data_IF_303993921965
#
_entry.id   IF_303993921965
#
_cell.length_a   1.000
_cell.length_b   1.000
_cell.length_c   1.000
_cell.angle_alpha   90.00
_cell.angle_beta   90.00
_cell.angle_gamma   90.00
#
_symmetry.space_group_name_H-M   'P 1'
#
loop_
_entity.id
_entity.type
_entity.pdbx_description
1 polymer ?
#
# COMPACT_ATOMS: atom_id res chain seq x y z
N UNK A 1 -32.95 -4.14 -16.99
CA UNK A 1 -33.28 -3.99 -16.07
C UNK A 1 -34.25 -2.51 -15.38
N UNK A 2 -35.40 -2.57 -14.13
CA UNK A 2 -35.81 -1.61 -14.03
C UNK A 2 -35.38 -0.59 -13.47
N UNK A 3 -36.06 0.42 -13.58
CA UNK A 3 -35.41 1.55 -12.82
C UNK A 3 -35.34 1.59 -11.02
N UNK A 4 -36.65 1.00 -10.99
CA UNK A 4 -36.36 0.52 -9.35
C UNK A 4 -35.43 -0.51 -9.00
N UNK A 5 -35.38 -1.55 -9.84
CA UNK A 5 -33.87 -2.02 -9.33
C UNK A 5 -32.98 -1.91 -9.37
N UNK A 6 -32.70 -1.72 -10.58
CA UNK A 6 -31.21 -0.63 -10.25
C UNK A 6 -31.34 0.69 -9.06
N UNK A 7 -32.29 1.28 -8.71
CA UNK A 7 -32.63 2.21 -7.54
C UNK A 7 -32.08 1.32 -5.88
N UNK A 8 -32.97 -0.08 -5.87
CA UNK A 8 -32.65 -0.72 -4.84
C UNK A 8 -30.35 -1.44 -4.85
N UNK A 9 -30.51 -1.56 -5.98
CA UNK A 9 -28.95 -1.67 -6.04
C UNK A 9 -28.17 -0.75 -5.52
N UNK A 10 -28.25 0.50 -6.15
CA UNK A 10 -27.58 1.89 -5.85
C UNK A 10 -27.55 1.97 -4.53
N UNK A 11 -28.80 1.92 -3.57
CA UNK A 11 -28.79 2.12 -2.21
C UNK A 11 -27.62 0.64 -1.46
N UNK A 12 -28.23 -0.76 -1.97
CA UNK A 12 -27.34 -1.72 -1.50
C UNK A 12 -25.99 -1.55 -1.61
N UNK A 13 -25.64 -0.92 -2.46
CA UNK A 13 -23.86 -0.29 -2.68
C UNK A 13 -23.71 0.33 -1.44
N UNK A 14 -24.52 1.80 -1.42
CA UNK A 14 -24.07 2.79 -0.68
C UNK A 14 -24.39 2.39 1.05
N UNK A 15 -25.24 1.73 1.20
CA UNK A 15 -25.37 1.21 2.17
C UNK A 15 -23.95 -0.08 2.92
N UNK A 16 -23.24 -0.80 1.62
CA UNK A 16 -22.25 -1.77 1.74
C UNK A 16 -21.22 -0.95 2.16
N UNK A 17 -20.93 0.19 1.45
CA UNK A 17 -20.06 1.06 1.15
C UNK A 17 -19.54 2.05 2.58
N UNK A 18 -20.58 2.11 3.51
CA UNK A 18 -20.59 3.45 4.57
C UNK A 18 -20.15 2.18 5.41
N UNK A 19 -20.38 0.71 5.59
CA UNK A 19 -20.65 -0.38 6.15
C UNK A 19 -18.65 -0.38 6.26
N UNK A 20 -17.79 -0.96 4.42
CA UNK A 20 -16.86 -0.91 4.54
C UNK A 20 -15.82 0.17 5.21
N UNK A 21 -16.60 1.14 4.88
CA UNK A 21 -15.72 2.67 5.81
C UNK A 21 -15.62 2.37 6.67
N UNK A 22 -16.53 2.36 7.70
CA UNK A 22 -16.31 2.01 9.16
C UNK A 22 -15.59 0.94 10.02
N UNK A 23 -15.80 -0.47 9.26
CA UNK A 23 -14.91 -1.40 8.94
C UNK A 23 -13.20 -0.79 9.27
N UNK A 24 -12.96 -0.04 8.42
CA UNK A 24 -11.66 0.11 7.70
C UNK A 24 -11.15 1.01 9.01
N UNK A 25 -11.76 1.85 9.07
CA UNK A 25 -11.60 2.85 10.54
C UNK A 25 -11.39 1.99 11.56
N UNK A 26 -11.86 0.91 11.97
CA UNK A 26 -11.71 0.13 13.06
C UNK A 26 -10.44 -0.98 12.83
N UNK A 27 -10.08 -1.18 11.78
CA UNK A 27 -9.20 -1.79 11.76
C UNK A 27 -7.57 -1.27 11.64
N UNK A 28 -8.01 -0.26 10.85
CA UNK A 28 -6.90 1.23 11.22
C UNK A 28 -6.29 1.24 12.56
N UNK A 29 -7.70 1.66 13.35
CA UNK A 29 -7.00 2.10 15.01
C UNK A 29 -6.91 0.63 15.29
N UNK A 30 -7.01 -0.34 15.11
CA UNK A 30 -6.83 -1.55 15.82
C UNK A 30 -4.89 -1.75 15.18
N UNK A 31 -5.20 -1.20 14.00
CA UNK A 31 -3.80 -1.73 13.69
C UNK A 31 -2.62 -0.37 14.03
N UNK A 32 -3.06 0.80 14.78
CA UNK A 32 -2.11 1.45 15.10
C UNK A 32 -1.69 1.14 16.82
N UNK A 33 -2.88 0.21 17.38
CA UNK A 33 -2.77 0.02 18.84
C UNK A 33 -1.45 -1.24 18.48
N UNK A 34 -1.52 -2.41 17.76
CA UNK A 34 -1.15 -3.65 17.07
C UNK A 34 0.68 -2.56 16.90
N UNK A 35 0.83 -1.82 16.11
CA UNK A 35 1.89 -1.32 15.97
C UNK A 35 2.74 -0.58 17.03
N UNK A 36 1.80 0.24 17.99
CA UNK A 36 2.51 0.62 19.24
C UNK A 36 2.85 -0.46 20.15
N UNK A 37 2.17 -1.59 20.35
CA UNK A 37 2.61 -2.52 21.17
C UNK A 37 3.83 -3.42 20.45
N UNK A 38 4.25 -3.78 19.43
CA UNK A 38 4.74 -4.04 18.83
C UNK A 38 6.19 -3.24 18.89
N UNK A 39 6.22 -1.87 18.55
CA UNK A 39 7.61 -1.42 19.34
C UNK A 39 8.01 -0.92 20.18
N UNK A 40 7.03 -1.29 21.39
CA UNK A 40 7.16 -1.43 22.71
C UNK A 40 8.34 -2.77 23.02
N UNK A 41 7.20 -3.75 22.25
CA UNK A 41 7.98 -5.40 22.64
C UNK A 41 9.22 -5.04 21.95
N UNK A 42 9.37 -5.01 20.70
CA UNK A 42 10.95 -4.60 20.13
C UNK A 42 11.81 -3.83 20.86
N UNK A 43 11.30 -3.30 21.76
CA UNK A 43 12.69 -1.91 22.82
C UNK A 43 12.58 -2.84 23.53
N UNK A 44 11.71 -3.58 24.24
CA UNK A 44 12.66 -4.30 25.62
C UNK A 44 13.29 -5.47 24.69
N UNK A 45 12.69 -6.32 24.14
CA UNK A 45 13.73 -6.97 23.87
C UNK A 45 14.94 -6.67 23.38
N UNK A 46 15.15 -5.52 22.64
CA UNK A 46 16.68 -5.31 22.57
C UNK A 46 17.63 -4.35 23.14
N UNK A 47 16.76 -3.55 24.02
CA UNK A 47 17.48 -3.16 25.27
C UNK A 47 17.83 -4.06 26.47
N UNK A 48 17.02 -5.47 26.87
CA UNK A 48 17.52 -5.97 27.50
C UNK A 48 18.19 -7.21 26.90
N UNK A 49 18.68 -7.30 25.62
CA UNK A 49 19.36 -8.00 24.80
C UNK A 49 19.04 -9.90 24.89
N UNK A 50 17.42 -9.86 24.99
CA UNK A 50 16.50 -10.97 25.07
C UNK A 50 16.17 -11.32 23.61
N UNK A 51 16.07 -12.58 23.00
CA UNK A 51 15.29 -12.86 22.02
C UNK A 51 14.22 -13.17 21.96
N UNK A 52 13.15 -13.39 23.21
CA UNK A 52 12.10 -14.35 22.87
C UNK A 52 11.22 -13.62 24.76
N UNK A 53 10.20 -13.45 24.48
CA UNK A 53 9.35 -13.07 25.76
C UNK A 53 8.01 -13.63 25.56
N UNK A 54 7.19 -14.71 26.67
CA UNK A 54 6.13 -15.30 26.77
C UNK A 54 5.32 -14.32 27.51
N UNK A 55 4.15 -14.74 27.19
CA UNK A 55 2.85 -14.86 28.12
C UNK A 55 2.08 -15.79 28.10
N UNK A 56 0.41 -15.65 28.40
CA UNK A 56 -0.16 -16.95 28.77
C UNK A 56 -0.84 -17.21 27.11
N UNK A 57 -1.01 -16.33 26.44
CA UNK A 57 -1.52 -16.75 25.43
C UNK A 57 -0.44 -17.01 23.66
N UNK A 58 0.64 -16.54 23.84
CA UNK A 58 1.63 -15.89 22.74
C UNK A 58 2.78 -16.28 23.38
N UNK A 59 4.06 -17.01 22.37
CA UNK A 59 5.30 -16.10 22.97
C UNK A 59 5.79 -15.60 21.33
N UNK A 60 6.50 -14.57 21.94
CA UNK A 60 6.96 -13.75 20.94
C UNK A 60 8.50 -13.50 20.73
N UNK A 61 9.47 -13.61 19.87
CA UNK A 61 10.51 -13.55 19.50
C UNK A 61 11.09 -12.81 18.82
N UNK A 62 12.30 -12.41 18.67
CA UNK A 62 12.94 -11.82 17.21
C UNK A 62 14.09 -12.64 16.69
N UNK A 63 14.72 -12.49 15.42
CA UNK A 63 15.90 -13.36 15.19
C UNK A 63 17.21 -12.21 15.74
N UNK A 64 18.14 -13.22 15.69
CA UNK A 64 19.56 -12.96 16.21
C UNK A 64 19.81 -11.43 15.33
N UNK A 65 19.91 -11.97 13.89
CA UNK A 65 20.04 -11.41 12.98
C UNK A 65 18.94 -10.50 12.31
N UNK A 66 19.11 -8.99 12.21
CA UNK A 66 18.05 -8.57 11.07
C UNK A 66 17.67 -8.76 10.05
N UNK A 67 16.96 -8.55 9.60
CA UNK A 67 16.32 -8.75 8.15
C UNK A 67 17.05 -7.19 7.08
N UNK A 68 17.44 -7.42 6.23
CA UNK A 68 17.94 -6.43 5.80
C UNK A 68 17.51 -5.60 4.65
N UNK A 69 16.78 -4.22 4.63
CA UNK A 69 15.21 -4.34 3.77
C UNK A 69 16.41 -2.93 2.84
N UNK A 70 16.29 -3.44 1.69
CA UNK A 70 16.46 -2.35 0.84
C UNK A 70 15.85 -0.73 0.62
N UNK A 71 16.50 0.29 1.11
CA UNK A 71 15.97 1.31 1.27
C UNK A 71 16.54 2.42 0.68
N UNK A 72 15.48 3.38 -0.22
CA UNK A 72 16.15 4.37 -1.10
C UNK A 72 17.33 5.27 0.01
N UNK A 73 18.73 5.48 -0.70
CA UNK A 73 18.87 6.81 0.46
C UNK A 73 19.49 7.76 -0.72
N UNK A 74 19.81 7.79 -1.70
CA UNK A 74 20.33 8.73 -2.42
C UNK A 74 19.75 8.05 -3.82
N UNK A 75 18.49 8.86 -4.39
CA UNK A 75 17.94 8.48 -5.84
C UNK A 75 18.93 8.83 -7.18
N UNK A 76 19.64 10.08 -6.73
CA UNK A 76 20.36 10.29 -8.33
C UNK A 76 21.68 9.10 -8.29
N UNK A 77 22.64 8.96 -7.24
CA UNK A 77 23.48 8.21 -6.86
C UNK A 77 22.97 6.61 -7.91
N UNK A 78 21.48 6.04 -6.81
CA UNK A 78 21.24 4.69 -7.71
C UNK A 78 20.53 4.89 -9.11
N UNK A 79 19.78 6.22 -9.45
CA UNK A 79 19.73 6.16 -11.17
C UNK A 79 20.84 6.19 -11.78
N UNK A 80 21.72 6.79 -11.57
CA UNK A 80 23.39 6.83 -12.49
C UNK A 80 23.56 5.24 -12.56
N UNK A 81 23.56 4.66 -11.39
CA UNK A 81 24.20 3.00 -11.53
C UNK A 81 23.15 2.43 -12.24
N UNK A 82 21.83 2.66 -12.30
CA UNK A 82 21.09 1.69 -13.13
C UNK A 82 21.17 2.23 -14.37
N UNK A 83 21.43 3.79 -14.72
CA UNK A 83 21.64 3.66 -16.19
C UNK A 83 23.05 3.24 -16.68
N UNK A 84 24.08 3.28 -16.01
CA UNK A 84 25.09 2.65 -16.19
C UNK A 84 25.24 1.29 -16.49
N UNK A 85 24.71 0.78 -15.60
CA UNK A 85 24.62 -1.34 -15.22
C UNK A 85 23.49 -1.26 -16.69
N UNK A 86 22.36 -0.63 -17.08
CA UNK A 86 21.48 -1.14 -17.81
C UNK A 86 20.69 -2.44 -17.37
N UNK A 87 20.31 -2.49 -16.28
CA UNK A 87 19.85 -2.98 -15.45
C UNK A 87 18.61 -3.12 -14.79
N UNK A 88 17.48 -3.25 -15.42
CA UNK A 88 16.00 -2.61 -15.41
C UNK A 88 15.36 -3.76 -14.15
N UNK A 89 16.51 -4.89 -13.26
CA UNK A 89 15.68 -5.88 -12.42
C UNK A 89 15.32 -4.99 -11.58
N UNK A 90 16.53 -4.22 -10.89
CA UNK A 90 16.71 -3.07 -9.99
C UNK A 90 15.25 -2.48 -9.64
N UNK A 91 14.55 -2.07 -10.70
CA UNK A 91 13.36 -1.78 -10.66
C UNK A 91 12.00 -2.09 -10.62
N UNK A 92 10.72 -1.68 -10.03
CA UNK A 92 9.53 -2.49 -9.85
C UNK A 92 9.10 -2.47 -11.36
N UNK A 93 8.52 -3.28 -12.23
CA UNK A 93 7.66 -3.20 -12.99
C UNK A 93 6.33 -2.25 -13.17
N UNK A 94 6.85 -0.74 -12.78
CA UNK A 94 5.63 0.06 -12.52
C UNK A 94 5.77 0.97 -13.33
N UNK A 95 4.85 1.77 -14.23
CA UNK A 95 5.18 3.00 -14.85
C UNK A 95 4.43 4.40 -13.42
N UNK A 96 5.17 5.32 -13.68
CA UNK A 96 5.08 6.38 -13.04
C UNK A 96 3.33 7.04 -13.79
N UNK A 97 2.36 6.89 -13.66
CA UNK A 97 0.97 7.17 -13.74
C UNK A 97 1.39 8.75 -14.42
N UNK A 98 1.98 9.52 -13.48
CA UNK A 98 1.78 11.08 -13.81
C UNK A 98 2.42 11.51 -14.79
N UNK A 99 3.69 10.61 -14.77
CA UNK A 99 4.42 11.20 -15.59
C UNK A 99 4.07 11.00 -17.36
N UNK A 100 3.67 9.70 -17.11
CA UNK A 100 2.74 8.97 -18.33
C UNK A 100 1.43 9.80 -19.05
N UNK A 101 0.86 10.14 -18.27
CA UNK A 101 -0.44 11.13 -18.66
C UNK A 101 0.59 12.84 -18.56
N UNK A 102 1.36 13.08 -18.32
CA UNK A 102 1.89 14.17 -19.24
C UNK A 102 2.44 14.20 -20.23
N UNK A 103 3.04 13.10 -20.69
CA UNK A 103 3.19 12.75 -22.36
C UNK A 103 1.94 12.66 -23.26
N UNK A 104 1.71 12.18 -22.64
CA UNK A 104 0.27 11.76 -23.51
C UNK A 104 -0.83 12.87 -23.75
N UNK A 105 -0.85 14.08 -22.17
CA UNK A 105 -1.28 15.33 -22.62
C UNK A 105 -0.49 16.41 -24.24
N UNK A 106 0.94 16.13 -23.94
CA UNK A 106 1.54 16.27 -24.73
C UNK A 106 1.70 16.18 -25.97
N UNK A 107 1.24 15.28 -26.33
CA UNK A 107 0.36 14.23 -27.72
C UNK A 107 1.86 13.55 -27.90
N UNK A 108 2.20 13.25 -26.87
CA UNK A 108 3.34 11.78 -27.55
C UNK A 108 3.08 10.69 -26.65
N UNK A 109 2.87 9.61 -27.15
CA UNK A 109 2.94 7.85 -27.20
C UNK A 109 4.22 7.47 -26.27
N UNK A 110 3.84 6.92 -25.48
CA UNK A 110 4.67 6.03 -24.29
C UNK A 110 5.04 4.51 -25.26
N UNK A 111 6.09 4.11 -25.69
CA UNK A 111 5.85 2.87 -26.37
C UNK A 111 5.66 1.92 -24.90
N UNK A 112 4.68 0.36 -25.38
CA UNK A 112 5.11 -0.32 -23.93
C UNK A 112 3.76 0.14 -23.33
N UNK A 113 3.22 0.82 -23.36
CA UNK A 113 2.07 1.72 -22.30
C UNK A 113 0.84 1.81 -23.17
N UNK A 114 0.28 1.32 -22.56
CA UNK A 114 -1.53 1.37 -23.73
C UNK A 114 -2.12 2.22 -22.22
N UNK A 115 -3.60 2.86 -22.87
CA UNK A 115 -4.26 3.85 -22.61
C UNK A 115 -5.11 2.46 -22.27
N UNK A 116 -5.81 1.86 -20.49
CA UNK A 116 -6.77 1.37 -20.44
C UNK A 116 -8.15 1.69 -19.58
N UNK A 117 -8.75 1.98 -20.54
CA UNK A 117 -10.15 2.72 -19.90
C UNK A 117 -11.04 2.29 -18.79
N UNK A 118 -11.07 3.18 -17.87
CA UNK A 118 -11.77 2.45 -16.20
C UNK A 118 -12.55 3.44 -16.04
N UNK A 119 -14.35 2.80 -16.16
CA UNK A 119 -15.20 3.60 -15.49
C UNK A 119 -15.17 3.28 -14.12
N UNK A 120 -15.79 4.75 -13.59
CA UNK A 120 -15.94 5.10 -12.17
C UNK A 120 -17.06 5.26 -11.63
N UNK A 121 -17.63 4.53 -10.24
CA UNK A 121 -18.74 5.44 -10.03
C UNK A 121 -18.23 6.82 -9.21
N UNK A 122 -19.20 7.77 -9.36
CA UNK A 122 -19.16 8.49 -8.62
C UNK A 122 -20.53 8.83 -7.48
N UNK A 123 -20.28 8.87 -6.01
CA UNK A 123 -20.81 8.83 -5.36
C UNK A 123 -21.36 10.31 -4.79
N UNK A 124 -22.89 10.68 -5.45
CA UNK A 124 -23.36 12.08 -4.64
C UNK A 124 -24.55 11.62 -3.71
N UNK A 125 -24.19 12.10 -2.08
CA UNK A 125 -24.93 12.24 -1.31
C UNK A 125 -26.31 12.81 -1.58
N UNK A 126 -27.65 12.67 -1.12
CA UNK A 126 -28.26 13.21 -1.40
C UNK A 126 -29.04 14.05 -0.64
#
# INVERSE_FOLDING_TARGET
MEAKEMAVLADAYWVTYQKRLAADKVAAALKGEESKLEAQILATLRSDEITSIGGQLVQLSIDKEPEYVPTMSDYPVFCAFVLASKDLSLLERRVSKSAVKERWELGAEVPGVIRFPVFKLRKHKL
#
